data_IF_134380282627
#
_entry.id   IF_134380282627
#
_cell.length_a   1.000
_cell.length_b   1.000
_cell.length_c   1.000
_cell.angle_alpha   90.00
_cell.angle_beta   90.00
_cell.angle_gamma   90.00
#
_symmetry.space_group_name_H-M   'P 1'
#
loop_
_entity.id
_entity.type
_entity.pdbx_description
1 polymer ?
#
# COMPACT_ATOMS: atom_id res chain seq x y z
N UNK A 1 51.64 -36.00 -19.03
CA UNK A 1 51.46 -37.22 -17.56
C UNK A 1 52.31 -36.91 -16.47
N UNK A 2 52.53 -36.62 -15.57
CA UNK A 2 53.39 -36.56 -14.84
C UNK A 2 53.12 -37.83 -13.71
N UNK A 3 54.35 -39.09 -14.04
CA UNK A 3 54.24 -40.54 -13.47
C UNK A 3 55.21 -40.23 -11.72
N UNK A 4 54.69 -40.86 -10.88
CA UNK A 4 55.65 -41.26 -9.66
C UNK A 4 56.32 -42.78 -10.35
N UNK A 5 57.71 -42.87 -9.96
CA UNK A 5 58.07 -44.04 -10.05
C UNK A 5 58.07 -44.74 -9.00
N UNK A 6 57.36 -45.45 -8.53
CA UNK A 6 56.69 -46.29 -7.35
C UNK A 6 58.40 -47.32 -7.17
N UNK A 7 59.45 -47.50 -6.33
CA UNK A 7 60.58 -47.83 -5.84
C UNK A 7 60.85 -49.12 -5.64
N UNK A 8 59.86 -49.52 -5.19
CA UNK A 8 59.38 -51.02 -4.78
C UNK A 8 58.89 -51.89 -5.85
N UNK A 9 58.26 -51.43 -6.94
CA UNK A 9 57.74 -52.35 -8.19
C UNK A 9 57.96 -51.98 -9.53
N UNK A 10 58.72 -50.61 -9.70
CA UNK A 10 59.15 -50.43 -11.11
C UNK A 10 58.07 -50.27 -12.01
N UNK A 11 56.60 -49.74 -11.73
CA UNK A 11 55.62 -49.48 -12.79
C UNK A 11 55.21 -47.70 -12.50
N UNK A 12 54.77 -47.27 -13.40
CA UNK A 12 54.30 -45.78 -13.03
C UNK A 12 52.72 -46.00 -12.77
N UNK A 13 52.75 -45.25 -11.95
CA UNK A 13 51.58 -44.87 -11.64
C UNK A 13 50.64 -43.53 -11.87
N UNK A 14 50.12 -43.20 -12.87
CA UNK A 14 49.31 -42.21 -13.18
C UNK A 14 48.77 -41.33 -12.55
N UNK A 15 49.36 -40.04 -11.49
CA UNK A 15 48.65 -39.50 -10.47
C UNK A 15 47.27 -38.65 -11.53
N UNK A 16 46.09 -39.38 -10.68
CA UNK A 16 45.25 -38.84 -11.33
C UNK A 16 44.73 -37.61 -10.11
N UNK A 17 45.31 -36.55 -11.16
CA UNK A 17 44.97 -35.02 -10.36
C UNK A 17 43.79 -34.87 -10.28
N UNK A 18 42.71 -35.38 -11.17
CA UNK A 18 41.88 -34.82 -11.04
C UNK A 18 40.45 -35.54 -10.14
N UNK A 19 40.97 -36.70 -9.64
CA UNK A 19 40.32 -36.95 -8.60
C UNK A 19 40.89 -36.41 -7.49
N UNK A 20 41.56 -36.05 -7.56
CA UNK A 20 42.13 -34.80 -6.51
C UNK A 20 41.14 -33.57 -6.34
N UNK A 21 40.60 -32.72 -7.33
CA UNK A 21 39.86 -31.92 -7.20
C UNK A 21 38.55 -31.76 -7.42
N UNK A 22 38.06 -32.83 -8.22
CA UNK A 22 36.95 -33.29 -8.89
C UNK A 22 36.42 -34.80 -8.10
N UNK A 23 35.15 -34.54 -7.25
CA UNK A 23 34.64 -35.59 -6.66
C UNK A 23 34.14 -36.80 -7.67
N UNK A 24 34.90 -38.17 -7.45
CA UNK A 24 34.99 -39.64 -8.14
C UNK A 24 33.61 -39.61 -8.55
N UNK A 25 32.70 -39.63 -8.19
CA UNK A 25 31.58 -40.19 -7.85
C UNK A 25 30.34 -39.51 -8.94
N UNK A 26 30.46 -38.23 -8.46
CA UNK A 26 29.77 -37.11 -9.23
C UNK A 26 30.42 -36.29 -10.35
N UNK A 27 31.40 -36.78 -10.12
CA UNK A 27 32.12 -36.23 -11.78
C UNK A 27 31.53 -36.74 -13.06
N UNK A 28 31.27 -36.57 -14.02
CA UNK A 28 31.57 -37.02 -14.88
C UNK A 28 32.55 -37.44 -15.97
N UNK A 29 32.95 -35.78 -16.18
CA UNK A 29 34.39 -35.70 -17.19
C UNK A 29 34.99 -34.72 -16.12
N UNK A 30 36.17 -34.74 -16.38
CA UNK A 30 37.29 -33.50 -16.07
C UNK A 30 37.67 -33.04 -17.42
N UNK A 31 37.94 -31.72 -17.36
CA UNK A 31 39.19 -30.87 -18.48
C UNK A 31 39.69 -30.47 -17.69
N UNK A 32 41.08 -30.30 -18.43
CA UNK A 32 42.32 -29.36 -17.95
C UNK A 32 42.62 -28.39 -18.98
N UNK A 33 42.46 -27.86 -18.61
CA UNK A 33 42.52 -25.66 -19.46
C UNK A 33 43.48 -24.96 -19.15
N UNK A 34 44.63 -24.75 -19.17
CA UNK A 34 45.58 -23.85 -18.80
C UNK A 34 46.17 -23.86 -17.13
N UNK A 35 46.04 -25.63 -17.08
CA UNK A 35 46.72 -25.96 -15.74
C UNK A 35 45.35 -25.60 -14.65
N UNK A 36 43.93 -25.26 -14.98
CA UNK A 36 43.21 -25.39 -13.74
C UNK A 36 42.03 -26.32 -14.46
N UNK A 37 41.66 -27.31 -13.30
CA UNK A 37 40.55 -28.54 -13.72
C UNK A 37 38.96 -27.73 -13.64
N UNK A 38 38.52 -28.13 -14.59
CA UNK A 38 36.62 -28.25 -14.66
C UNK A 38 36.21 -29.52 -15.04
N UNK A 39 35.38 -29.51 -13.59
CA UNK A 39 35.00 -30.95 -13.52
C UNK A 39 33.30 -30.46 -14.10
N UNK A 40 33.70 -31.36 -14.82
CA UNK A 40 31.39 -31.46 -15.73
C UNK A 40 30.68 -32.54 -14.94
N UNK A 41 29.95 -32.17 -13.88
CA UNK A 41 29.03 -33.16 -13.11
C UNK A 41 28.56 -33.90 -14.01
N UNK A 42 28.24 -34.97 -13.32
CA UNK A 42 26.21 -36.00 -13.59
C UNK A 42 25.47 -34.91 -13.37
N UNK A 43 24.34 -35.85 -13.94
CA UNK A 43 22.90 -34.77 -14.41
C UNK A 43 22.61 -34.77 -12.71
N UNK A 44 22.69 -36.05 -11.54
CA UNK A 44 22.29 -35.94 -10.16
C UNK A 44 23.11 -34.92 -9.12
N UNK A 45 24.74 -34.17 -9.72
CA UNK A 45 25.42 -33.84 -9.16
C UNK A 45 25.64 -32.65 -9.47
N UNK A 46 26.05 -31.58 -8.10
CA UNK A 46 26.39 -29.86 -9.02
C UNK A 46 27.65 -29.59 -7.82
N UNK A 47 27.89 -28.47 -8.35
CA UNK A 47 28.92 -27.22 -7.91
C UNK A 47 30.30 -26.92 -8.55
N UNK A 48 31.29 -26.91 -7.96
CA UNK A 48 32.29 -26.88 -8.96
C UNK A 48 33.26 -27.54 -9.05
N UNK A 49 32.89 -28.44 -7.95
CA UNK A 49 33.81 -30.12 -8.06
C UNK A 49 32.98 -31.02 -7.88
N UNK A 50 31.68 -30.89 -8.38
CA UNK A 50 30.62 -31.73 -8.41
C UNK A 50 30.40 -32.84 -7.07
N UNK A 51 30.83 -32.53 -5.81
CA UNK A 51 30.28 -33.19 -4.51
C UNK A 51 29.60 -33.08 -4.11
N UNK A 52 28.30 -32.02 -4.50
CA UNK A 52 26.90 -31.82 -4.07
C UNK A 52 26.08 -32.59 -4.60
N UNK A 53 24.66 -33.41 -4.19
CA UNK A 53 23.75 -33.43 -5.29
C UNK A 53 23.22 -32.37 -5.29
N UNK A 54 22.62 -32.66 -6.60
CA UNK A 54 21.92 -31.82 -7.18
C UNK A 54 20.76 -30.94 -6.66
N UNK A 55 20.63 -29.61 -6.41
CA UNK A 55 19.41 -29.17 -5.52
C UNK A 55 18.61 -28.25 -7.05
N UNK A 56 17.43 -29.03 -7.60
CA UNK A 56 16.93 -28.28 -8.72
C UNK A 56 16.32 -26.84 -8.49
N UNK A 57 15.85 -26.79 -7.50
CA UNK A 57 15.79 -24.94 -6.75
C UNK A 57 16.94 -23.99 -6.74
N UNK A 58 18.37 -24.74 -7.03
CA UNK A 58 19.23 -23.87 -7.12
C UNK A 58 19.39 -23.70 -8.79
N UNK A 59 19.73 -24.70 -9.50
CA UNK A 59 19.90 -25.18 -10.72
C UNK A 59 19.47 -26.41 -11.14
N UNK A 60 19.80 -26.67 -12.32
CA UNK A 60 19.17 -27.57 -12.89
C UNK A 60 20.41 -28.12 -14.28
N UNK A 61 20.42 -29.51 -14.28
CA UNK A 61 20.95 -30.32 -15.48
C UNK A 61 21.14 -29.57 -16.70
N UNK A 62 20.02 -29.17 -17.25
CA UNK A 62 19.73 -28.97 -18.29
C UNK A 62 19.23 -27.09 -18.48
N UNK A 63 19.74 -26.53 -19.15
CA UNK A 63 19.05 -25.24 -19.13
C UNK A 63 17.49 -25.21 -19.80
N UNK A 64 17.15 -25.60 -20.46
CA UNK A 64 16.30 -25.76 -21.24
C UNK A 64 14.89 -24.97 -19.94
N UNK A 65 14.58 -25.09 -19.24
CA UNK A 65 14.12 -24.68 -17.65
C UNK A 65 14.61 -23.83 -16.50
N UNK A 66 13.88 -23.12 -16.23
CA UNK A 66 13.82 -21.93 -15.22
C UNK A 66 14.42 -23.16 -13.75
N UNK A 67 15.49 -23.00 -12.84
CA UNK A 67 15.63 -23.19 -11.58
C UNK A 67 14.61 -23.03 -10.72
N UNK A 68 14.22 -23.53 -9.55
CA UNK A 68 13.24 -23.53 -9.24
C UNK A 68 12.93 -22.55 -8.07
N UNK A 69 14.23 -21.62 -7.46
CA UNK A 69 13.93 -20.51 -6.78
C UNK A 69 13.34 -19.40 -7.69
N UNK A 70 13.85 -19.69 -8.94
CA UNK A 70 13.34 -18.29 -9.94
C UNK A 70 11.75 -18.67 -10.26
N UNK A 71 11.74 -19.76 -10.77
CA UNK A 71 10.35 -20.08 -11.03
C UNK A 71 9.13 -20.39 -9.87
N UNK A 72 9.62 -20.38 -8.74
CA UNK A 72 8.79 -20.74 -7.31
C UNK A 72 8.75 -18.91 -6.71
N UNK A 73 9.48 -17.91 -7.37
CA UNK A 73 9.24 -16.80 -7.13
C UNK A 73 9.79 -16.24 -5.65
N UNK A 74 10.99 -16.77 -5.54
CA UNK A 74 11.80 -17.06 -3.98
C UNK A 74 11.41 -15.68 -3.47
N UNK A 75 12.31 -14.66 -4.16
CA UNK A 75 12.44 -13.52 -3.80
C UNK A 75 10.85 -12.52 -3.31
N UNK A 76 10.05 -13.32 -4.15
CA UNK A 76 9.09 -12.56 -3.74
C UNK A 76 7.87 -13.42 -2.48
N UNK A 77 8.32 -14.14 -1.60
CA UNK A 77 8.35 -15.01 -0.54
C UNK A 77 7.50 -16.68 -1.57
N UNK A 78 7.42 -16.82 -2.55
CA UNK A 78 7.34 -17.99 -2.99
C UNK A 78 8.35 -19.31 -2.21
N UNK A 79 7.86 -20.83 -2.02
CA UNK A 79 8.86 -21.36 -1.81
C UNK A 79 9.03 -22.73 -2.71
N UNK A 80 10.57 -23.03 -2.56
CA UNK A 80 10.67 -23.76 -3.83
C UNK A 80 10.98 -25.52 -2.89
N UNK A 81 10.25 -26.36 -3.26
CA UNK A 81 10.47 -27.86 -2.73
C UNK A 81 11.08 -28.78 -4.06
N UNK A 82 12.52 -28.80 -3.46
CA UNK A 82 13.11 -29.57 -4.44
C UNK A 82 13.23 -31.09 -4.15
N UNK A 83 13.57 -32.13 -5.25
CA UNK A 83 14.17 -33.48 -4.86
C UNK A 83 15.41 -33.24 -5.08
N UNK A 84 16.05 -33.67 -4.02
CA UNK A 84 17.99 -33.41 -4.06
C UNK A 84 17.95 -35.11 -5.33
N UNK A 85 19.21 -34.64 -6.23
CA UNK A 85 20.15 -35.49 -6.97
C UNK A 85 18.67 -35.83 -8.72
N UNK A 86 17.81 -34.65 -8.45
CA UNK A 86 17.20 -34.51 -10.13
C UNK A 86 16.87 -33.02 -10.04
N UNK A 87 16.00 -33.12 -11.23
CA UNK A 87 15.45 -31.70 -11.86
C UNK A 87 14.09 -31.54 -11.51
N UNK A 88 13.77 -31.85 -10.60
CA UNK A 88 11.80 -32.22 -10.19
C UNK A 88 11.98 -30.82 -8.91
N UNK A 89 11.25 -29.97 -9.70
CA UNK A 89 10.79 -29.32 -7.99
C UNK A 89 9.33 -29.10 -8.08
N UNK A 90 8.82 -28.52 -6.74
CA UNK A 90 7.17 -27.90 -7.18
C UNK A 90 7.58 -26.77 -5.95
N UNK A 91 6.66 -25.76 -6.33
CA UNK A 91 6.37 -24.33 -5.96
C UNK A 91 5.04 -24.21 -5.18
N UNK A 92 5.19 -23.67 -3.95
CA UNK A 92 4.15 -22.90 -3.10
C UNK A 92 4.68 -21.59 -3.73
N UNK A 93 2.98 -20.95 -4.12
CA UNK A 93 3.33 -19.51 -4.23
C UNK A 93 2.63 -18.70 -3.24
N UNK A 94 3.56 -17.47 -3.41
CA UNK A 94 2.78 -16.43 -2.23
C UNK A 94 1.64 -16.09 -3.15
N UNK A 95 1.21 -15.68 -2.02
CA UNK A 95 -0.68 -14.54 -1.93
C UNK A 95 -1.11 -13.70 -3.25
N UNK A 96 0.03 -12.85 -3.92
CA UNK A 96 0.10 -12.09 -5.06
C UNK A 96 0.38 -12.65 -6.45
N UNK A 97 0.72 -14.35 -6.25
CA UNK A 97 1.05 -14.95 -7.93
C UNK A 97 0.73 -15.85 -7.59
N UNK A 98 0.21 -16.64 -8.51
CA UNK A 98 -0.40 -18.19 -9.66
C UNK A 98 0.43 -18.64 -10.29
N UNK A 99 0.43 -19.75 -10.57
CA UNK A 99 0.84 -20.86 -11.67
C UNK A 99 0.88 -20.16 -13.29
N UNK A 100 1.61 -19.97 -13.66
CA UNK A 100 0.95 -19.52 -15.55
C UNK A 100 1.00 -21.00 -16.17
N UNK A 101 -0.31 -20.87 -16.46
CA UNK A 101 -0.51 -22.03 -17.55
C UNK A 101 0.46 -22.16 -18.69
N UNK A 102 1.02 -21.54 -19.24
CA UNK A 102 1.69 -21.01 -20.79
C UNK A 102 3.13 -22.50 -20.02
N UNK A 103 3.39 -22.51 -19.33
CA UNK A 103 4.94 -23.25 -18.69
C UNK A 103 3.89 -24.74 -18.23
N UNK A 104 5.12 -25.99 -19.10
CA UNK A 104 4.42 -26.87 -18.32
C UNK A 104 5.22 -27.76 -16.93
N UNK A 105 6.17 -26.39 -16.36
CA UNK A 105 6.22 -27.25 -14.89
C UNK A 105 5.65 -26.26 -13.88
N UNK A 106 6.10 -26.61 -12.79
CA UNK A 106 6.08 -25.73 -11.67
C UNK A 106 5.90 -24.38 -11.35
N UNK A 107 5.46 -23.38 -10.95
CA UNK A 107 5.63 -22.10 -11.16
C UNK A 107 4.63 -21.24 -10.47
N UNK A 108 5.05 -19.88 -10.73
CA UNK A 108 4.47 -18.82 -10.05
C UNK A 108 4.52 -17.57 -10.14
N UNK A 109 4.65 -17.46 -11.99
CA UNK A 109 5.32 -16.17 -12.67
C UNK A 109 3.99 -15.59 -12.90
N UNK A 110 2.79 -16.23 -13.05
CA UNK A 110 1.65 -15.01 -13.35
C UNK A 110 1.30 -14.67 -12.17
N UNK A 111 0.90 -13.23 -11.97
CA UNK A 111 0.69 -11.97 -10.85
C UNK A 111 -1.25 -12.59 -11.11
N UNK A 112 -1.19 -12.84 -9.49
CA UNK A 112 -2.74 -13.25 -9.53
C UNK A 112 -3.23 -11.80 -9.65
N UNK A 113 -5.05 -12.17 -10.68
CA UNK A 113 -5.33 -10.41 -10.54
C UNK A 113 -6.57 -10.88 -10.96
N UNK A 114 -7.25 -10.69 -9.76
CA UNK A 114 -8.66 -11.52 -9.80
C UNK A 114 -9.62 -10.57 -10.57
N UNK A 115 -9.38 -9.13 -11.06
CA UNK A 115 -10.29 -8.82 -12.00
C UNK A 115 -10.24 -9.25 -13.61
N UNK A 116 -8.88 -10.25 -13.60
CA UNK A 116 -8.68 -10.87 -15.05
C UNK A 116 -9.91 -12.31 -15.20
N UNK A 117 -10.88 -12.19 -14.29
CA UNK A 117 -11.94 -13.18 -14.08
C UNK A 117 -13.38 -12.19 -13.78
N UNK A 118 -13.21 -11.03 -13.55
CA UNK A 118 -14.37 -10.53 -12.48
C UNK A 118 -14.65 -9.41 -13.45
N UNK A 119 -15.77 -9.04 -13.55
CA UNK A 119 -17.08 -8.22 -14.91
C UNK A 119 -17.07 -6.87 -14.28
N UNK A 120 -16.59 -5.61 -14.51
CA UNK A 120 -17.34 -4.36 -13.76
C UNK A 120 -18.04 -3.55 -14.75
N UNK A 121 -19.59 -4.31 -14.92
CA UNK A 121 -20.30 -3.92 -16.36
C UNK A 121 -20.11 -2.18 -16.74
N UNK A 122 -20.58 -1.21 -15.53
CA UNK A 122 -20.31 -0.03 -15.64
C UNK A 122 -19.25 0.64 -15.12
N UNK A 123 -18.24 -0.22 -15.08
CA UNK A 123 -17.25 0.90 -13.87
C UNK A 123 -15.77 0.02 -14.21
N UNK A 124 -14.84 0.96 -13.11
CA UNK A 124 -13.50 0.05 -13.16
C UNK A 124 -13.44 -1.17 -12.11
N UNK A 125 -12.53 -2.18 -12.39
CA UNK A 125 -12.20 -3.51 -11.40
C UNK A 125 -11.04 -3.11 -10.76
N UNK A 126 -11.38 -3.24 -9.90
CA UNK A 126 -9.69 -3.15 -8.78
C UNK A 126 -9.11 -4.17 -8.03
N UNK A 127 -8.46 -5.16 -8.30
CA UNK A 127 -7.89 -6.36 -7.49
C UNK A 127 -6.84 -5.82 -6.07
N UNK A 128 -7.61 -6.83 -5.34
CA UNK A 128 -6.92 -6.44 -3.69
C UNK A 128 -5.24 -7.00 -4.11
N UNK A 129 -4.61 -6.07 -3.19
CA UNK A 129 -3.00 -6.39 -2.43
C UNK A 129 -2.79 -7.65 -2.90
N UNK A 130 -3.20 -8.24 -2.07
CA UNK A 130 -2.98 -9.94 -2.58
C UNK A 130 -3.43 -10.54 -3.54
N UNK A 131 -4.29 -10.05 -4.90
CA UNK A 131 -4.68 -10.59 -5.83
C UNK A 131 -5.97 -11.43 -5.19
N UNK A 132 -6.38 -11.37 -4.19
CA UNK A 132 -7.61 -12.32 -3.88
C UNK A 132 -8.93 -12.09 -4.21
N UNK A 133 -8.92 -10.52 -4.04
CA UNK A 133 -10.19 -10.33 -3.89
C UNK A 133 -10.57 -9.03 -5.37
N UNK A 134 -11.67 -9.14 -5.87
CA UNK A 134 -11.99 -7.89 -6.93
C UNK A 134 -13.00 -6.87 -6.05
N UNK A 135 -12.76 -5.75 -6.37
CA UNK A 135 -13.69 -4.67 -6.23
C UNK A 135 -14.51 -3.90 -7.89
N UNK A 136 -15.47 -3.44 -7.58
CA UNK A 136 -15.71 -2.44 -8.73
C UNK A 136 -16.07 -1.13 -8.43
N UNK A 137 -15.63 -0.45 -8.74
CA UNK A 137 -15.59 1.07 -8.72
C UNK A 137 -16.54 1.55 -9.63
N UNK A 138 -17.82 1.84 -9.09
CA UNK A 138 -18.89 2.25 -10.03
C UNK A 138 -18.99 3.97 -10.81
N UNK A 139 -19.12 3.83 -12.00
CA UNK A 139 -19.23 5.28 -12.53
C UNK A 139 -20.46 5.88 -11.83
N UNK A 140 -20.77 7.49 -11.90
CA UNK A 140 -21.56 7.96 -11.22
C UNK A 140 -22.87 7.81 -11.79
N UNK A 141 -23.03 7.05 -12.54
CA UNK A 141 -24.88 6.53 -13.41
C UNK A 141 -24.55 5.24 -13.56
N UNK A 142 -23.82 4.26 -12.41
CA UNK A 142 -24.21 3.27 -11.92
C UNK A 142 -23.58 2.85 -10.62
N UNK A 143 -24.40 1.68 -10.52
CA UNK A 143 -24.19 0.88 -8.93
C UNK A 143 -24.55 -0.83 -8.90
N UNK A 144 -24.50 -0.57 -7.59
CA UNK A 144 -24.56 -2.56 -7.64
C UNK A 144 -23.22 -3.33 -7.02
N UNK A 145 -23.06 -4.23 -6.52
CA UNK A 145 -21.87 -4.68 -6.94
C UNK A 145 -20.58 -5.06 -7.57
N UNK A 146 -21.19 -5.06 -8.94
CA UNK A 146 -20.90 -5.13 -10.16
C UNK A 146 -21.31 -4.03 -11.55
N UNK A 147 -21.74 -2.93 -10.43
CA UNK A 147 -22.03 -1.62 -11.21
C UNK A 147 -22.82 -2.30 -12.46
N UNK A 148 -23.97 -3.17 -12.40
CA UNK A 148 -25.24 -3.95 -13.08
C UNK A 148 -26.35 -2.98 -13.18
N UNK A 149 -26.44 -2.01 -12.01
CA UNK A 149 -27.74 -1.13 -12.22
C UNK A 149 -27.49 0.60 -12.60
N UNK A 150 -28.21 0.78 -13.71
CA UNK A 150 -28.04 2.34 -13.51
C UNK A 150 -28.75 3.21 -12.72
N UNK A 151 -28.33 4.46 -12.08
CA UNK A 151 -28.73 5.34 -11.87
C UNK A 151 -29.93 6.45 -12.21
N UNK A 152 -31.07 6.57 -11.78
CA UNK A 152 -31.70 7.40 -12.58
C UNK A 152 -30.76 8.79 -12.12
N UNK A 153 -31.79 9.54 -12.86
CA UNK A 153 -31.48 11.20 -13.05
C UNK A 153 -31.91 12.18 -11.78
N UNK A 154 -31.95 13.35 -11.88
CA UNK A 154 -32.49 14.11 -11.14
C UNK A 154 -33.06 14.87 -12.18
N UNK A 155 -34.63 15.05 -12.02
CA UNK A 155 -35.70 16.10 -12.70
C UNK A 155 -34.99 17.13 -12.32
N UNK A 156 -35.78 18.61 -13.12
CA UNK A 156 -35.54 19.75 -12.86
C UNK A 156 -36.20 19.97 -11.41
N UNK A 157 -35.61 20.94 -11.19
CA UNK A 157 -35.79 21.99 -9.54
C UNK A 157 -37.37 22.24 -9.96
N UNK A 158 -37.96 21.96 -8.61
CA UNK A 158 -39.73 23.08 -9.06
C UNK A 158 -38.86 24.16 -8.06
N UNK A 159 -39.95 24.76 -8.93
CA UNK A 159 -39.97 26.39 -8.62
C UNK A 159 -39.72 26.63 -6.73
N UNK A 160 -38.99 27.70 -6.34
CA UNK A 160 -38.57 27.71 -4.83
C UNK A 160 -39.80 27.80 -4.06
N UNK A 161 -40.07 27.76 -3.01
CA UNK A 161 -41.22 28.01 -1.96
C UNK A 161 -41.23 29.50 -2.16
N UNK A 162 -42.36 29.66 -1.30
CA UNK A 162 -42.28 31.49 -0.91
C UNK A 162 -41.38 30.96 0.54
N UNK A 163 -40.85 32.37 1.06
CA UNK A 163 -40.19 32.13 2.69
C UNK A 163 -41.27 31.77 3.56
N UNK A 164 -40.75 31.00 4.51
CA UNK A 164 -41.69 30.30 5.76
C UNK A 164 -40.60 30.45 6.68
N UNK A 165 -41.03 31.15 8.32
CA UNK A 165 -42.11 32.19 7.67
C UNK A 165 -41.81 33.33 6.90
N UNK A 166 -42.43 34.10 6.67
CA UNK A 166 -42.76 35.34 5.89
C UNK A 166 -42.06 36.30 6.62
N UNK A 167 -41.41 36.39 7.85
CA UNK A 167 -41.00 37.31 8.95
C UNK A 167 -40.32 36.75 10.11
N UNK A 168 -38.45 37.52 10.14
CA UNK A 168 -37.87 36.79 11.18
C UNK A 168 -36.37 37.33 11.12
N UNK A 169 -36.11 37.15 12.42
CA UNK A 169 -34.35 37.91 12.64
C UNK A 169 -33.73 36.61 12.52
N UNK A 170 -32.03 36.46 11.91
CA UNK A 170 -31.32 35.20 11.82
C UNK A 170 -31.92 34.04 11.04
N UNK A 171 -32.19 34.12 9.88
CA UNK A 171 -31.65 33.20 9.22
C UNK A 171 -33.00 32.26 9.42
N UNK A 172 -33.84 32.57 10.08
CA UNK A 172 -35.44 31.98 10.24
C UNK A 172 -36.06 31.86 9.40
N UNK A 173 -35.93 32.76 8.01
CA UNK A 173 -36.84 32.31 7.18
C UNK A 173 -36.09 31.68 6.17
N UNK A 174 -36.83 30.09 5.79
CA UNK A 174 -36.07 29.46 4.78
C UNK A 174 -37.06 29.15 3.79
N UNK A 175 -36.46 28.71 2.10
CA UNK A 175 -37.44 28.79 1.60
C UNK A 175 -36.57 26.91 0.83
N UNK A 176 -37.74 26.65 0.34
CA UNK A 176 -37.37 24.91 0.31
C UNK A 176 -37.69 24.94 -1.72
N UNK A 177 -37.01 24.03 -2.35
CA UNK A 177 -37.43 23.41 -3.54
C UNK A 177 -36.96 21.78 -3.35
N UNK A 178 -37.76 21.22 -4.42
CA UNK A 178 -37.59 19.67 -4.26
C UNK A 178 -37.82 19.40 -5.72
N UNK A 179 -37.19 18.38 -6.36
CA UNK A 179 -36.80 17.34 -7.45
C UNK A 179 -37.37 16.10 -7.40
N UNK A 180 -37.65 15.31 -8.35
CA UNK A 180 -37.81 14.02 -8.18
C UNK A 180 -36.46 13.46 -9.35
N UNK A 181 -36.57 12.10 -8.48
CA UNK A 181 -35.63 11.22 -9.54
C UNK A 181 -36.82 10.75 -10.53
N UNK A 182 -35.47 10.63 -11.91
CA UNK A 182 -36.32 9.87 -12.77
C UNK A 182 -35.90 9.07 -13.24
N UNK A 183 -36.02 7.27 -12.40
CA UNK A 183 -35.77 6.13 -12.27
C UNK A 183 -35.50 5.87 -11.54
N UNK A 184 -34.49 5.25 -10.64
CA UNK A 184 -34.26 4.55 -9.56
C UNK A 184 -32.69 5.10 -8.97
N UNK A 185 -32.96 5.05 -7.70
CA UNK A 185 -31.27 5.16 -6.75
C UNK A 185 -30.72 6.29 -7.23
N UNK A 186 -31.11 7.31 -7.76
CA UNK A 186 -30.44 8.97 -8.14
C UNK A 186 -29.50 8.91 -6.95
N UNK A 187 -27.99 9.76 -7.01
CA UNK A 187 -27.28 9.57 -6.11
C UNK A 187 -27.27 10.88 -5.48
N UNK A 188 -27.07 10.88 -4.10
CA UNK A 188 -26.86 12.08 -3.35
C UNK A 188 -27.73 12.21 -2.08
N UNK A 189 -28.36 10.96 -1.68
CA UNK A 189 -29.28 10.76 -0.12
C UNK A 189 -30.01 12.27 -0.74
N UNK A 190 -30.32 13.05 0.23
CA UNK A 190 -31.49 14.26 0.52
C UNK A 190 -30.90 14.94 -0.70
N UNK A 191 -30.55 15.05 -1.89
CA UNK A 191 -30.35 15.50 -3.01
C UNK A 191 -31.75 15.46 -3.62
N UNK A 192 -33.00 15.10 -3.36
CA UNK A 192 -34.26 15.34 -3.75
C UNK A 192 -34.45 17.08 -3.23
N UNK A 193 -33.65 17.47 -2.11
CA UNK A 193 -34.26 18.19 -1.51
C UNK A 193 -33.19 19.80 -1.55
N UNK A 194 -33.51 20.66 -1.35
CA UNK A 194 -32.33 22.13 -1.49
C UNK A 194 -33.14 23.41 -0.56
N UNK A 195 -32.30 23.94 0.72
CA UNK A 195 -33.14 24.29 1.52
C UNK A 195 -31.81 25.89 1.56
N UNK A 196 -32.48 27.06 1.37
CA UNK A 196 -32.09 28.30 1.14
C UNK A 196 -32.13 29.39 1.92
N UNK A 197 -31.55 30.26 2.90
CA UNK A 197 -32.32 31.02 3.74
C UNK A 197 -32.62 32.25 3.38
N UNK A 198 -33.60 32.91 3.43
CA UNK A 198 -34.28 34.27 2.77
C UNK A 198 -33.15 35.21 3.08
N UNK A 199 -33.31 36.46 2.42
CA UNK A 199 -33.40 38.05 2.99
C UNK A 199 -34.01 38.13 4.43
N UNK A 200 -33.64 38.82 5.37
CA UNK A 200 -34.19 39.52 6.56
C UNK A 200 -35.07 40.22 6.38
N UNK A 201 -36.37 39.59 7.06
CA UNK A 201 -37.45 40.75 7.18
C UNK A 201 -38.07 40.46 8.74
N UNK A 202 -37.13 41.71 9.36
CA UNK A 202 -37.93 40.97 10.75
C UNK A 202 -39.64 41.21 10.41
N UNK A 203 -39.90 40.52 12.22
CA UNK A 203 -41.46 40.95 12.25
C UNK A 203 -41.65 41.63 13.21
N UNK A 204 -42.58 42.53 13.44
CA UNK A 204 -43.14 43.78 13.94
C UNK A 204 -42.38 43.55 15.16
N UNK A 205 -42.83 42.71 15.97
CA UNK A 205 -42.26 42.40 17.52
C UNK A 205 -40.54 42.68 17.22
N UNK A 206 -40.30 41.96 16.46
CA UNK A 206 -38.86 41.94 16.49
C UNK A 206 -38.22 43.39 15.91
N UNK A 207 -38.87 43.97 15.51
CA UNK A 207 -38.80 45.19 15.50
C UNK A 207 -38.58 46.64 15.80
N UNK A 208 -39.81 46.01 17.31
CA UNK A 208 -40.01 46.91 18.35
C UNK A 208 -39.31 46.29 19.54
N UNK A 209 -38.03 45.32 19.39
CA UNK A 209 -37.04 45.01 20.12
C UNK A 209 -36.17 45.35 19.78
N UNK A 210 -35.32 45.48 18.20
CA UNK A 210 -34.47 45.99 18.11
C UNK A 210 -34.64 47.33 18.04
N UNK A 211 -35.48 48.60 18.03
CA UNK A 211 -35.79 49.93 18.63
C UNK A 211 -35.34 49.73 19.77
N UNK A 212 -35.82 48.86 20.60
CA UNK A 212 -35.42 49.55 22.51
C UNK A 212 -33.93 48.93 22.42
N UNK A 213 -33.30 48.25 21.51
CA UNK A 213 -32.03 47.87 21.79
C UNK A 213 -31.27 48.76 21.40
N UNK A 214 -31.51 49.28 20.27
CA UNK A 214 -30.54 51.01 19.87
C UNK A 214 -30.82 52.29 20.63
N UNK A 215 -31.46 51.91 21.41
CA UNK A 215 -31.99 53.40 22.22
C UNK A 215 -31.54 52.67 23.95
N UNK A 216 -30.53 52.15 23.76
CA UNK A 216 -29.97 51.77 25.37
C UNK A 216 -28.50 51.79 25.35
N UNK A 217 -28.42 52.99 26.20
CA UNK A 217 -27.05 53.33 26.89
C UNK A 217 -26.06 52.19 27.24
N UNK A 218 -27.14 51.28 27.83
CA UNK A 218 -26.51 50.28 28.35
C UNK A 218 -25.68 48.95 27.20
N UNK A 219 -25.78 49.31 26.64
CA UNK A 219 -25.60 48.54 25.06
C UNK A 219 -24.01 48.84 24.70
N UNK A 220 -23.89 50.10 24.41
CA UNK A 220 -22.72 50.64 24.22
C UNK A 220 -21.64 49.80 25.46
N UNK A 221 -21.80 50.49 26.80
CA UNK A 221 -21.64 49.72 27.69
C UNK A 221 -21.11 48.55 27.70
N UNK A 222 -21.99 47.50 27.77
CA UNK A 222 -21.78 46.28 27.01
C UNK A 222 -20.52 45.50 26.63
N UNK A 223 -21.25 46.51 25.05
CA UNK A 223 -19.85 46.06 23.81
C UNK A 223 -18.38 46.28 24.44
N UNK A 224 -18.28 47.83 25.10
CA UNK A 224 -17.06 48.20 25.81
C UNK A 224 -16.27 47.27 26.66
N UNK A 225 -16.95 46.52 27.84
CA UNK A 225 -17.07 45.53 28.54
C UNK A 225 -16.47 44.11 27.84
N UNK A 226 -17.40 43.45 26.85
CA UNK A 226 -16.81 42.02 26.31
C UNK A 226 -15.72 42.71 25.48
N UNK A 227 -15.34 43.84 24.74
CA UNK A 227 -13.95 43.70 24.26
C UNK A 227 -12.93 43.87 25.15
N UNK A 228 -13.40 44.55 26.49
CA UNK A 228 -12.12 44.38 27.33
C UNK A 228 -12.10 43.17 27.95
N UNK A 229 -13.15 42.59 28.05
CA UNK A 229 -13.06 40.36 28.47
C UNK A 229 -12.26 39.93 27.47
N UNK A 230 -12.43 40.28 26.29
CA UNK A 230 -11.42 39.72 25.08
C UNK A 230 -9.89 39.76 25.28
N UNK A 231 -10.02 41.37 25.01
CA UNK A 231 -8.74 41.69 25.24
C UNK A 231 -7.62 41.17 26.55
N UNK A 232 -8.30 40.67 27.52
CA UNK A 232 -7.85 40.51 28.83
C UNK A 232 -7.32 38.60 28.65
N UNK A 233 -8.01 37.94 28.01
CA UNK A 233 -8.12 36.39 28.43
C UNK A 233 -7.39 36.25 27.14
N UNK A 234 -7.12 37.04 26.01
CA UNK A 234 -5.81 36.74 24.83
C UNK A 234 -4.56 37.36 25.57
N UNK A 235 -4.33 38.37 26.73
CA UNK A 235 -3.30 38.42 27.25
C UNK A 235 -3.33 37.18 28.12
N UNK A 236 -3.90 36.24 29.40
CA UNK A 236 -3.53 35.47 29.59
C UNK A 236 -3.26 34.76 28.88
N UNK A 237 -3.63 34.32 27.92
CA UNK A 237 -3.61 33.49 26.95
C UNK A 237 -2.00 33.57 26.61
N UNK A 238 -1.54 34.67 25.63
CA UNK A 238 -0.47 34.79 25.18
C UNK A 238 0.71 34.41 26.46
N UNK A 239 0.20 34.97 27.61
CA UNK A 239 1.58 34.46 28.48
C UNK A 239 1.18 33.12 29.13
N UNK A 240 0.09 32.45 29.04
CA UNK A 240 0.64 31.07 29.40
C UNK A 240 1.15 30.61 28.08
N UNK A 241 1.51 30.79 26.66
CA UNK A 241 1.66 30.60 25.39
C UNK A 241 3.29 30.82 25.60
N UNK A 242 3.89 31.93 26.60
CA UNK A 242 5.41 32.35 26.71
C UNK A 242 5.68 31.23 27.55
N UNK A 243 5.35 31.04 28.47
CA UNK A 243 6.29 30.07 29.95
C UNK A 243 5.82 28.56 29.03
N UNK A 244 5.26 28.36 28.63
CA UNK A 244 5.46 27.12 27.84
C UNK A 244 6.31 27.23 26.85
N UNK A 245 6.56 27.97 26.35
CA UNK A 245 7.95 28.56 25.01
C UNK A 245 8.70 28.13 25.71
N UNK A 246 9.06 28.89 27.22
CA UNK A 246 10.08 28.81 27.56
C UNK A 246 10.72 27.72 28.75
N UNK A 247 9.78 26.96 28.88
CA UNK A 247 10.34 25.53 29.24
C UNK A 247 10.65 24.80 28.38
N UNK A 248 10.25 24.56 26.97
CA UNK A 248 10.59 23.72 26.02
C UNK A 248 11.86 24.07 25.81
N UNK A 249 12.12 25.24 25.44
CA UNK A 249 13.30 25.84 25.30
C UNK A 249 14.66 25.41 26.21
N UNK A 250 13.95 25.18 27.88
CA UNK A 250 14.54 25.05 28.83
C UNK A 250 15.38 23.82 28.59
N UNK A 251 13.86 22.69 28.23
CA UNK A 251 14.28 21.31 27.94
C UNK A 251 15.30 20.69 26.94
N UNK A 252 14.86 21.63 26.25
CA UNK A 252 15.83 21.65 24.82
C UNK A 252 17.36 21.76 25.17
N UNK A 253 17.70 22.93 25.73
CA UNK A 253 19.01 22.95 25.87
C UNK A 253 19.52 21.94 27.07
N UNK A 254 18.91 21.37 28.01
CA UNK A 254 19.30 20.52 28.77
C UNK A 254 19.87 18.72 27.84
N UNK A 255 18.51 18.72 27.27
CA UNK A 255 18.90 17.41 26.54
C UNK A 255 20.32 17.87 25.48
N UNK A 256 20.63 19.41 25.03
CA UNK A 256 21.94 19.25 23.96
C UNK A 256 22.71 19.07 24.88
N UNK A 257 22.81 19.91 26.18
CA UNK A 257 24.30 19.97 27.25
C UNK A 257 24.30 18.67 27.25
N UNK A 258 23.01 17.23 27.75
CA UNK A 258 23.11 15.94 27.86
C UNK A 258 24.00 14.87 26.76
N UNK A 259 23.24 15.55 25.32
CA UNK A 259 23.98 14.44 24.42
C UNK A 259 25.66 15.15 24.04
N UNK A 260 25.80 16.30 24.32
CA UNK A 260 27.28 16.79 24.24
C UNK A 260 27.96 15.77 25.20
N UNK A 261 27.37 15.69 26.76
CA UNK A 261 28.44 15.20 27.68
C UNK A 261 28.48 13.40 27.10
N UNK A 262 27.35 12.93 27.06
CA UNK A 262 27.93 11.64 26.07
C UNK A 262 28.54 11.28 25.02
N UNK A 263 28.97 12.52 24.27
CA UNK A 263 29.74 12.33 22.97
C UNK A 263 31.08 12.57 23.36
N UNK A 264 31.40 13.07 24.59
CA UNK A 264 32.73 13.71 25.32
C UNK A 264 33.16 12.58 25.86
N UNK A 265 32.57 12.07 26.51
CA UNK A 265 32.31 10.94 27.61
C UNK A 265 32.77 9.31 26.77
N UNK A 266 32.00 9.01 25.76
CA UNK A 266 31.83 7.78 24.77
C UNK A 266 33.01 7.84 23.50
N UNK A 267 33.97 8.80 23.69
CA UNK A 267 34.68 9.29 22.45
C UNK A 267 36.58 8.87 22.81
#
# INVERSE_FOLDING_TARGET
MTCFVNAEFGYCEAIDLCSKYCDKVGTRKCDIIQGRYFCICRPTHMGLNCSYTRDPCVELASNVHMSGNSACNVANGGVCWGTLGTNTYHCQCPASFTSDPFYSFSNCLQVRDQCASTICIHGDCVSSKDGQEAHCICHEEAYGKYCEFTRGQWAQWSPWSECSPNCGLHNHQKRIRTRDCLGEACSGGLGYLHMEFCDIQPCSNEILMLNRLNSSEDIEKLKLQVLQIESTRYIEMSSRLAKYLLLITCVLSAAVATAITLVVYCA
#
